data_IF_990175061313
#
_entry.id   IF_990175061313
#
_cell.length_a   1.000
_cell.length_b   1.000
_cell.length_c   1.000
_cell.angle_alpha   90.00
_cell.angle_beta   90.00
_cell.angle_gamma   90.00
#
_symmetry.space_group_name_H-M   'P 1'
#
loop_
_entity.id
_entity.type
_entity.pdbx_description
1 polymer ?
#
# COMPACT_ATOMS: atom_id res chain seq x y z
N UNK A 1 -20.97 54.68 -9.24
CA UNK A 1 -21.61 54.32 -11.08
C UNK A 1 -21.96 52.69 -10.91
N UNK A 2 -23.42 52.56 -11.30
CA UNK A 2 -23.21 51.35 -11.33
C UNK A 2 -23.57 50.79 -12.90
N UNK A 3 -23.40 50.00 -13.70
CA UNK A 3 -24.25 48.75 -14.83
C UNK A 3 -23.18 47.91 -14.84
N UNK A 4 -23.89 46.53 -14.83
CA UNK A 4 -24.93 45.35 -15.54
C UNK A 4 -24.04 44.83 -16.93
N UNK A 5 -24.35 43.59 -17.00
CA UNK A 5 -24.79 42.85 -17.85
C UNK A 5 -24.10 43.32 -19.44
N UNK A 6 -23.22 42.17 -20.00
CA UNK A 6 -24.05 41.27 -21.13
C UNK A 6 -23.43 39.92 -21.34
N UNK A 7 -24.28 39.03 -21.66
CA UNK A 7 -23.68 37.70 -22.61
C UNK A 7 -24.05 38.08 -23.88
N UNK A 8 -23.42 37.51 -25.06
CA UNK A 8 -24.38 37.54 -26.24
C UNK A 8 -23.30 36.01 -27.05
N UNK A 9 -23.96 35.10 -27.28
CA UNK A 9 -24.03 34.11 -28.26
C UNK A 9 -24.53 34.34 -29.44
N UNK A 10 -24.26 34.25 -30.46
CA UNK A 10 -24.31 33.55 -32.00
C UNK A 10 -23.62 32.19 -32.56
N UNK A 11 -24.94 31.82 -33.15
CA UNK A 11 -24.52 30.27 -33.81
C UNK A 11 -24.56 30.46 -35.16
N UNK A 12 -23.79 29.43 -35.89
CA UNK A 12 -23.88 28.49 -37.61
C UNK A 12 -24.79 29.31 -38.27
N UNK A 13 -24.34 29.24 -39.52
CA UNK A 13 -24.29 27.92 -40.61
C UNK A 13 -23.70 27.98 -41.74
N UNK A 14 -23.65 26.84 -43.04
CA UNK A 14 -23.00 26.66 -43.72
C UNK A 14 -21.82 26.71 -44.70
N UNK A 15 -21.56 24.78 -45.18
CA UNK A 15 -21.53 24.63 -46.24
C UNK A 15 -20.85 25.06 -47.18
N UNK A 16 -20.63 24.57 -49.01
CA UNK A 16 -20.02 22.94 -49.04
C UNK A 16 -18.67 23.26 -50.41
N UNK A 17 -18.64 21.64 -50.36
CA UNK A 17 -17.75 21.65 -52.09
C UNK A 17 -16.21 21.29 -51.54
N UNK A 18 -16.07 19.80 -51.19
CA UNK A 18 -15.33 19.16 -52.01
C UNK A 18 -14.18 19.55 -53.31
N UNK A 19 -13.14 18.44 -52.87
CA UNK A 19 -12.38 17.95 -53.33
C UNK A 19 -10.80 16.93 -52.44
N UNK A 20 -11.26 15.87 -52.43
CA UNK A 20 -10.75 14.97 -53.30
C UNK A 20 -8.74 14.38 -53.19
N UNK A 21 -8.86 12.97 -52.21
CA UNK A 21 -7.59 12.32 -52.10
C UNK A 21 -6.63 12.23 -51.93
N UNK A 22 -5.75 12.57 -50.82
CA UNK A 22 -4.73 11.52 -51.00
C UNK A 22 -4.56 10.27 -49.96
N UNK A 23 -4.61 8.96 -50.45
CA UNK A 23 -4.46 7.61 -50.01
C UNK A 23 -3.16 7.54 -49.36
N UNK A 24 -2.47 7.36 -48.06
CA UNK A 24 -1.05 7.02 -47.66
C UNK A 24 -1.31 6.06 -46.21
N UNK A 25 -1.53 4.75 -46.34
CA UNK A 25 -1.25 3.22 -45.57
C UNK A 25 -2.52 2.61 -44.87
N UNK A 26 -2.85 1.84 -45.24
CA UNK A 26 -3.95 1.00 -44.85
C UNK A 26 -3.43 0.12 -43.65
N UNK A 27 -2.25 0.65 -42.59
CA UNK A 27 -2.03 -0.39 -41.43
C UNK A 27 -2.72 -1.45 -40.76
N UNK A 28 -2.56 -2.47 -41.52
CA UNK A 28 -3.31 -3.32 -40.74
C UNK A 28 -2.90 -3.15 -39.03
N UNK A 29 -4.03 -3.88 -38.82
CA UNK A 29 -4.11 -3.99 -36.89
C UNK A 29 -3.65 -3.01 -36.26
N UNK A 30 -4.23 -2.02 -35.96
CA UNK A 30 -3.39 -0.99 -34.36
C UNK A 30 -4.60 -1.89 -33.45
N UNK A 31 -4.14 -3.01 -32.75
CA UNK A 31 -4.88 -4.09 -31.76
C UNK A 31 -4.01 -3.22 -30.46
N UNK A 32 -4.89 -2.48 -29.59
CA UNK A 32 -4.66 -1.76 -28.53
C UNK A 32 -4.18 -2.92 -27.57
N UNK A 33 -2.58 -2.66 -27.21
CA UNK A 33 -1.62 -3.57 -26.22
C UNK A 33 -2.89 -3.32 -24.91
N UNK A 34 -3.65 -4.56 -25.03
CA UNK A 34 -4.31 -5.02 -23.43
C UNK A 34 -3.22 -4.84 -22.58
N UNK A 35 -3.40 -4.31 -21.52
CA UNK A 35 -1.98 -4.19 -20.61
C UNK A 35 -2.85 -5.09 -19.95
N UNK A 36 -1.87 -6.24 -19.70
CA UNK A 36 -2.43 -7.67 -18.39
C UNK A 36 -2.55 -6.66 -17.05
N UNK A 37 -3.84 -7.06 -16.80
CA UNK A 37 -5.02 -6.56 -15.64
C UNK A 37 -3.51 -7.35 -14.68
N UNK A 38 -2.37 -6.40 -14.23
CA UNK A 38 -1.37 -6.96 -13.11
C UNK A 38 -2.58 -7.09 -11.81
N UNK A 39 -2.55 -8.68 -11.51
CA UNK A 39 -3.63 -9.49 -10.48
C UNK A 39 -2.53 -9.09 -9.71
N UNK A 40 -3.17 -7.78 -8.34
CA UNK A 40 -2.84 -7.84 -6.91
C UNK A 40 -2.83 -8.81 -6.49
N UNK A 41 -1.86 -9.53 -5.85
CA UNK A 41 -2.13 -10.32 -4.72
C UNK A 41 -2.22 -10.00 -3.47
N UNK A 42 -3.38 -10.12 -3.07
CA UNK A 42 -3.14 -9.50 -1.56
C UNK A 42 -3.24 -10.49 -0.14
N UNK A 43 -2.96 -9.75 1.07
CA UNK A 43 -2.75 -11.07 2.10
C UNK A 43 -3.13 -9.70 3.11
N UNK A 44 -4.08 -10.54 3.74
CA UNK A 44 -4.49 -10.30 5.02
C UNK A 44 -3.78 -10.54 6.71
N UNK A 45 -2.34 -10.07 7.12
CA UNK A 45 -1.92 -10.16 8.03
C UNK A 45 -2.17 -10.04 9.33
N UNK A 46 -2.57 -11.21 10.00
CA UNK A 46 -3.35 -11.02 11.56
C UNK A 46 -1.89 -10.95 12.79
N UNK A 47 -1.45 -9.82 12.85
CA UNK A 47 -0.67 -9.30 13.56
C UNK A 47 -0.79 -9.55 15.20
N UNK A 48 -0.22 -10.13 15.55
CA UNK A 48 -0.37 -10.88 17.26
C UNK A 48 0.72 -10.35 18.36
N UNK A 49 0.47 -9.40 18.96
CA UNK A 49 1.81 -8.73 19.87
C UNK A 49 1.96 -10.12 20.74
N UNK A 50 2.71 -10.74 21.36
CA UNK A 50 3.01 -11.96 22.30
C UNK A 50 2.27 -11.46 23.52
N UNK A 51 2.52 -10.54 24.31
CA UNK A 51 2.49 -10.56 25.45
C UNK A 51 0.87 -9.74 25.72
N UNK A 52 0.02 -8.92 24.91
CA UNK A 52 -0.78 -7.83 24.56
C UNK A 52 -1.70 -8.25 23.79
N UNK A 53 -2.73 -9.21 23.75
CA UNK A 53 -3.86 -9.53 22.60
C UNK A 53 -4.72 -8.09 22.66
N UNK A 54 -4.70 -7.17 23.24
CA UNK A 54 -5.58 -6.43 22.88
C UNK A 54 -4.81 -5.05 21.76
N UNK A 55 -3.89 -5.52 21.40
CA UNK A 55 -2.93 -4.50 20.67
C UNK A 55 -2.99 -5.53 19.09
N UNK A 56 -3.57 -6.27 19.17
CA UNK A 56 -3.59 -7.33 17.61
C UNK A 56 -4.58 -6.81 16.98
N UNK A 57 -3.85 -6.41 15.76
CA UNK A 57 -4.70 -6.37 14.70
C UNK A 57 -5.09 -6.72 13.51
N UNK A 58 -5.48 -6.43 12.21
CA UNK A 58 -5.09 -7.02 10.93
C UNK A 58 -5.33 -5.88 9.92
N UNK A 59 -4.27 -6.57 8.83
CA UNK A 59 -3.80 -5.66 7.84
C UNK A 59 -4.02 -6.18 6.63
N UNK A 60 -4.26 -5.59 5.38
CA UNK A 60 -4.42 -6.46 4.15
C UNK A 60 -3.30 -5.34 4.05
N UNK A 61 -2.30 -6.43 2.94
CA UNK A 61 -1.09 -5.29 2.01
C UNK A 61 -1.19 -6.02 1.01
N UNK A 62 -0.25 -5.84 -0.26
CA UNK A 62 0.43 -6.23 -0.94
C UNK A 62 1.40 -7.53 -0.77
N UNK A 63 1.34 -8.51 -0.87
CA UNK A 63 2.62 -9.74 -1.21
C UNK A 63 3.88 -9.06 -2.05
N UNK A 64 4.01 -8.12 -2.77
CA UNK A 64 5.00 -7.44 -3.21
C UNK A 64 5.67 -6.65 -1.93
N UNK A 65 4.78 -5.99 -0.56
CA UNK A 65 4.77 -5.18 0.47
C UNK A 65 6.39 -5.87 1.20
N UNK A 66 7.25 -4.60 1.22
CA UNK A 66 8.31 -5.04 1.65
C UNK A 66 8.36 -5.03 3.26
N UNK A 67 9.62 -5.85 3.74
CA UNK A 67 9.12 -5.72 5.19
C UNK A 67 9.68 -4.63 6.36
N UNK A 68 10.16 -3.60 5.60
CA UNK A 68 10.33 -2.33 6.00
C UNK A 68 8.94 -1.51 5.99
N UNK A 69 8.01 -1.70 5.50
CA UNK A 69 6.55 -1.15 5.42
C UNK A 69 5.71 -1.74 6.60
N UNK A 70 5.96 -2.69 6.70
CA UNK A 70 5.48 -3.94 7.98
C UNK A 70 5.60 -2.95 9.16
N UNK A 71 7.40 -2.89 9.35
CA UNK A 71 7.89 -1.92 10.44
C UNK A 71 7.78 -1.17 10.87
N UNK A 72 7.11 -0.23 9.66
CA UNK A 72 7.05 1.46 9.48
C UNK A 72 5.00 1.47 10.01
N UNK A 73 4.48 0.41 9.79
CA UNK A 73 3.50 0.54 9.76
C UNK A 73 3.05 -0.07 11.64
N UNK A 74 4.09 -0.75 12.20
CA UNK A 74 4.06 -1.19 13.25
C UNK A 74 4.45 0.17 14.34
N UNK A 75 5.64 1.29 13.87
CA UNK A 75 6.19 1.87 14.28
C UNK A 75 4.71 3.41 14.59
N UNK A 76 4.09 3.55 13.17
CA UNK A 76 2.86 4.25 13.47
C UNK A 76 2.09 4.05 14.47
N UNK A 77 1.48 2.52 14.68
CA UNK A 77 0.18 2.36 15.19
C UNK A 77 0.69 2.10 16.69
N UNK A 78 1.55 2.00 17.25
CA UNK A 78 2.67 1.29 18.55
C UNK A 78 3.20 2.61 18.71
N UNK A 79 3.73 3.43 17.91
CA UNK A 79 4.41 4.65 18.60
C UNK A 79 5.98 4.51 18.22
N UNK A 80 7.26 5.09 19.35
CA UNK A 80 8.49 4.76 18.94
C UNK A 80 8.56 3.37 19.24
N UNK A 81 9.16 2.09 19.06
CA UNK A 81 10.10 0.98 19.38
C UNK A 81 10.92 0.71 19.16
N UNK A 82 11.76 0.05 19.75
CA UNK A 82 13.14 -0.67 20.02
C UNK A 82 13.11 -2.00 19.73
N UNK A 83 14.07 -2.56 19.22
CA UNK A 83 14.36 -3.92 19.61
C UNK A 83 12.52 -4.98 18.79
N UNK A 84 12.07 -4.20 17.74
CA UNK A 84 11.36 -4.84 17.18
C UNK A 84 11.47 -6.49 16.24
N UNK A 85 11.05 -7.46 16.95
CA UNK A 85 10.86 -8.48 16.39
C UNK A 85 9.79 -8.55 15.53
N UNK A 86 9.78 -9.48 14.17
CA UNK A 86 8.77 -9.89 13.72
C UNK A 86 9.03 -11.28 13.18
N UNK A 87 8.19 -12.96 13.43
CA UNK A 87 8.33 -13.44 13.29
C UNK A 87 7.06 -14.33 12.46
N UNK A 88 6.89 -15.00 11.39
CA UNK A 88 6.25 -15.78 10.71
C UNK A 88 5.32 -16.71 11.26
N UNK A 89 3.99 -17.00 11.37
CA UNK A 89 3.39 -18.28 11.56
C UNK A 89 3.25 -18.39 13.06
N UNK A 90 4.65 -18.44 13.99
CA UNK A 90 4.70 -18.89 15.14
C UNK A 90 6.22 -18.01 16.00
N UNK A 91 6.76 -17.75 16.97
CA UNK A 91 7.55 -16.91 17.48
C UNK A 91 8.74 -18.17 17.81
N UNK A 92 9.46 -18.09 16.79
CA UNK A 92 10.79 -18.70 16.92
C UNK A 92 11.79 -18.11 15.73
N UNK A 93 12.95 -17.92 16.67
CA UNK A 93 14.10 -17.22 15.94
C UNK A 93 14.49 -18.08 14.32
N UNK A 94 14.29 -18.93 14.01
CA UNK A 94 14.09 -19.39 12.49
C UNK A 94 12.85 -18.93 11.62
N UNK A 95 11.77 -18.31 12.16
CA UNK A 95 10.92 -17.55 11.61
C UNK A 95 11.11 -16.17 11.47
N UNK A 96 12.05 -16.20 11.84
CA UNK A 96 12.14 -14.23 12.26
C UNK A 96 12.71 -13.41 10.73
N UNK A 97 11.97 -12.53 10.87
CA UNK A 97 11.74 -11.88 9.67
C UNK A 97 12.92 -10.97 9.82
N UNK A 98 14.11 -10.72 8.74
CA UNK A 98 15.73 -10.04 9.31
C UNK A 98 15.29 -9.09 8.56
N UNK A 99 15.56 -9.26 6.95
CA UNK A 99 15.49 -8.78 5.47
C UNK A 99 14.61 -7.24 5.78
N UNK A 100 14.87 -6.83 5.98
CA UNK A 100 14.13 -5.53 5.22
C UNK A 100 13.40 -4.98 3.94
N UNK A 101 14.70 -5.29 3.13
CA UNK A 101 14.64 -5.14 1.46
C UNK A 101 13.87 -6.37 1.02
N UNK A 102 13.41 -7.26 1.71
CA UNK A 102 12.80 -8.82 1.40
C UNK A 102 11.29 -8.35 1.22
N UNK A 103 10.67 -9.00 0.22
CA UNK A 103 8.75 -8.51 0.27
C UNK A 103 8.47 -9.58 0.98
N UNK A 104 7.04 -9.76 1.03
CA UNK A 104 6.77 -11.09 1.36
C UNK A 104 6.30 -12.22 0.87
N UNK A 105 6.00 -11.89 -0.67
CA UNK A 105 6.06 -12.83 -1.29
C UNK A 105 7.62 -13.90 -1.38
N UNK A 106 8.84 -13.03 -0.91
CA UNK A 106 10.28 -13.83 -0.79
C UNK A 106 10.19 -14.75 0.27
N UNK A 107 9.90 -13.93 1.27
CA UNK A 107 9.09 -15.06 2.84
C UNK A 107 8.62 -16.06 2.59
N UNK A 108 7.91 -16.77 1.64
CA UNK A 108 6.91 -17.66 1.63
C UNK A 108 5.54 -17.16 1.71
N UNK A 109 4.81 -15.38 1.78
CA UNK A 109 3.84 -15.38 2.39
C UNK A 109 3.26 -14.62 1.03
N UNK A 110 2.42 -16.12 0.65
CA UNK A 110 1.33 -16.18 -0.88
C UNK A 110 0.30 -15.37 -0.51
N UNK A 111 -0.10 -14.35 -1.41
CA UNK A 111 -1.57 -13.78 -1.22
C UNK A 111 -2.39 -14.33 -2.48
N UNK A 112 -3.57 -14.28 -2.49
CA UNK A 112 -4.48 -14.12 -2.96
C UNK A 112 -4.96 -13.04 -4.03
N UNK A 113 -5.29 -13.24 -5.25
CA UNK A 113 -6.17 -12.32 -6.35
C UNK A 113 -7.11 -11.65 -5.55
N UNK A 114 -7.52 -10.18 -5.88
CA UNK A 114 -8.88 -9.93 -4.76
C UNK A 114 -10.42 -10.26 -4.92
N UNK A 115 -10.43 -11.01 -5.83
CA UNK A 115 -11.69 -11.59 -5.82
C UNK A 115 -11.85 -12.95 -5.68
N UNK A 116 -10.62 -12.97 -5.08
CA UNK A 116 -10.78 -14.66 -4.42
C UNK A 116 -10.61 -14.88 -3.06
N UNK A 117 -10.84 -16.09 -2.26
CA UNK A 117 -10.74 -16.14 -1.39
C UNK A 117 -9.98 -15.53 0.09
N UNK A 118 -10.06 -14.93 1.21
CA UNK A 118 -9.04 -14.09 2.20
C UNK A 118 -7.80 -15.09 2.39
N UNK A 119 -6.68 -14.30 1.89
CA UNK A 119 -5.42 -15.40 2.59
C UNK A 119 -5.03 -14.66 3.31
N UNK A 120 -5.56 -15.43 4.72
CA UNK A 120 -4.69 -15.01 6.26
C UNK A 120 -3.81 -15.62 6.60
N UNK A 121 -2.63 -15.02 6.84
CA UNK A 121 -0.92 -15.39 7.41
C UNK A 121 -0.59 -14.41 8.91
N UNK A 122 -0.57 -15.14 10.15
CA UNK A 122 -0.04 -15.21 11.31
C UNK A 122 0.96 -14.76 11.23
N UNK A 123 0.68 -13.00 12.12
CA UNK A 123 2.37 -12.58 12.16
C UNK A 123 2.40 -12.20 13.58
N UNK A 124 3.67 -13.34 14.39
CA UNK A 124 3.92 -12.81 15.59
C UNK A 124 4.89 -11.79 15.65
N UNK A 125 4.81 -10.62 16.58
CA UNK A 125 5.37 -9.63 16.88
C UNK A 125 5.69 -9.37 18.42
N UNK A 126 7.17 -8.76 18.78
CA UNK A 126 7.48 -8.26 19.70
C UNK A 126 8.16 -7.18 19.72
N UNK A 127 7.86 -6.00 20.78
CA UNK A 127 8.68 -4.56 20.81
C UNK A 127 9.07 -4.37 22.53
N UNK A 128 10.21 -3.70 22.49
CA UNK A 128 10.47 -2.76 23.76
C UNK A 128 9.84 -1.39 23.44
N UNK A 129 9.11 -0.66 24.26
CA UNK A 129 8.67 0.93 24.08
C UNK A 129 9.81 1.68 24.09
N UNK A 130 9.97 2.63 23.23
CA UNK A 130 11.22 3.30 23.69
C UNK A 130 10.79 4.35 24.99
N UNK A 131 12.06 4.07 25.95
CA UNK A 131 11.81 5.10 27.04
C UNK A 131 12.76 6.39 26.48
N UNK A 132 12.34 7.37 26.64
CA UNK A 132 12.56 8.17 26.66
C UNK A 132 13.05 9.29 27.72
N UNK A 133 14.15 9.60 28.00
CA UNK A 133 14.49 10.33 29.19
C UNK A 133 13.71 11.57 28.96
N UNK A 134 12.59 11.73 28.56
CA UNK A 134 12.24 13.28 28.65
C UNK A 134 11.61 14.24 30.09
N UNK A 135 12.88 14.97 29.52
CA UNK A 135 12.94 16.10 30.84
C UNK A 135 11.55 16.76 31.40
N UNK A 136 10.55 16.71 30.23
CA UNK A 136 9.83 16.89 31.04
C UNK A 136 8.12 16.60 31.94
N UNK A 137 8.68 14.88 31.42
CA UNK A 137 7.75 13.87 31.74
C UNK A 137 8.62 13.60 33.76
N UNK A 138 9.21 14.59 33.55
CA UNK A 138 10.15 14.50 35.28
C UNK A 138 10.88 13.02 35.69
N UNK A 139 10.54 12.05 35.04
CA UNK A 139 10.71 10.46 35.28
C UNK A 139 12.17 10.56 34.93
N UNK A 140 12.78 11.09 35.83
CA UNK A 140 14.28 10.67 36.27
C UNK A 140 14.20 9.47 37.13
N UNK A 141 14.90 8.37 36.37
CA UNK A 141 15.55 6.94 37.39
C UNK A 141 16.98 7.66 38.55
N UNK A 142 15.75 7.53 39.55
CA UNK A 142 17.17 7.62 40.68
C UNK A 142 17.28 6.05 40.79
N UNK A 143 18.54 5.39 40.61
CA UNK A 143 18.88 3.94 40.42
C UNK A 143 19.43 4.45 42.63
#
# INVERSE_FOLDING_TARGET
>A
MPKKKAKKQSTTTGADDSAAVADAHPDADYVPLAIPEETVELVTLDMRLLNWSYLNFKWKVKTSTRLFAVKNELEKRHGPITNLKICKDHFAEGNELTDEMMSLHEYGIDGAPEYEKEVVCQIYYDFKPTQHDNPLLLATEQY
#
